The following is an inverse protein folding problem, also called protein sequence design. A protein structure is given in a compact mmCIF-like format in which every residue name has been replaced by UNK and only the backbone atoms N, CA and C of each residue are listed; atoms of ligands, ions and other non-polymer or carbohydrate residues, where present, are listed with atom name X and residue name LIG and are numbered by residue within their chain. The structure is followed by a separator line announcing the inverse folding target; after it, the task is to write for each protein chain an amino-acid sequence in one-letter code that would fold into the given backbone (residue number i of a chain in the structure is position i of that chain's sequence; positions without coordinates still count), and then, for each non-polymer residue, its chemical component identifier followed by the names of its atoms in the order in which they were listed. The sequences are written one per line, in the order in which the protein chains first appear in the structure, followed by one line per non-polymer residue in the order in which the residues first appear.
data_IF_696520367796
#
_entry.id   IF_696520367796
#
_cell.length_a   1.000
_cell.length_b   1.000
_cell.length_c   1.000
_cell.angle_alpha   90.00
_cell.angle_beta   90.00
_cell.angle_gamma   90.00
#
_symmetry.space_group_name_H-M   'P 1'
#
loop_
_entity.id
_entity.type
_entity.pdbx_description
1 polymer ?
#
# COMPACT_ATOMS: atom_id res chain seq x y z
N UNK A 1 -52.76 -36.79 65.26
CA UNK A 1 -52.27 -36.13 65.27
C UNK A 1 -51.71 -36.03 63.52
N UNK A 2 -52.01 -34.95 62.95
CA UNK A 2 -52.62 -33.74 63.24
C UNK A 2 -53.74 -32.91 62.37
N UNK A 3 -54.51 -32.66 62.95
CA UNK A 3 -55.34 -31.66 61.99
C UNK A 3 -54.88 -30.47 62.10
N UNK A 4 -54.55 -30.09 60.63
CA UNK A 4 -54.27 -28.53 60.34
C UNK A 4 -55.21 -28.01 59.87
N UNK A 5 -56.33 -27.20 60.64
CA UNK A 5 -57.33 -26.20 60.56
C UNK A 5 -56.62 -24.82 59.75
N UNK A 6 -56.83 -24.64 58.75
CA UNK A 6 -56.58 -23.77 58.38
C UNK A 6 -57.09 -22.48 58.03
N UNK A 7 -57.47 -21.61 58.68
CA UNK A 7 -58.41 -19.93 58.85
C UNK A 7 -57.96 -19.46 57.67
N UNK A 8 -58.57 -19.13 57.20
CA UNK A 8 -58.36 -18.26 56.12
C UNK A 8 -59.52 -16.93 56.51
N UNK A 9 -58.58 -15.90 56.58
CA UNK A 9 -58.80 -14.58 56.80
C UNK A 9 -59.09 -14.35 55.80
N UNK A 10 -60.06 -14.01 55.82
CA UNK A 10 -61.19 -12.69 54.65
C UNK A 10 -60.78 -11.49 54.91
N UNK A 11 -59.51 -10.76 54.59
CA UNK A 11 -59.69 -9.69 54.74
C UNK A 11 -59.98 -8.97 53.33
N UNK A 12 -61.47 -8.08 53.35
CA UNK A 12 -62.10 -7.24 52.50
C UNK A 12 -60.98 -6.40 52.05
N UNK A 13 -60.31 -6.51 51.34
CA UNK A 13 -59.36 -4.79 51.11
C UNK A 13 -60.49 -4.27 49.85
N UNK A 14 -60.99 -3.23 50.74
CA UNK A 14 -62.25 -2.24 49.93
C UNK A 14 -60.64 -1.85 48.73
N UNK A 15 -61.21 -2.27 48.03
CA UNK A 15 -60.54 -1.64 46.44
C UNK A 15 -60.64 -0.23 46.14
N UNK A 16 -59.79 0.51 47.15
CA UNK A 16 -60.08 2.16 46.74
C UNK A 16 -59.87 2.87 45.43
N UNK A 17 -61.31 3.39 45.06
CA UNK A 17 -60.69 3.90 43.41
C UNK A 17 -59.90 5.10 43.43
N UNK A 18 -58.67 5.49 42.74
CA UNK A 18 -58.22 6.02 42.37
C UNK A 18 -58.50 7.40 41.03
N UNK A 19 -58.31 8.72 41.83
CA UNK A 19 -58.36 9.30 40.39
C UNK A 19 -57.30 10.87 40.70
N UNK A 20 -57.38 11.26 39.65
CA UNK A 20 -56.58 12.55 39.51
C UNK A 20 -57.02 14.03 39.61
N UNK A 21 -56.46 14.61 40.64
CA UNK A 21 -57.17 16.11 41.25
C UNK A 21 -56.09 16.87 39.88
N UNK A 22 -56.22 17.76 39.30
CA UNK A 22 -56.37 18.92 38.42
C UNK A 22 -56.45 20.09 39.25
N UNK A 23 -57.02 20.43 39.96
CA UNK A 23 -57.57 21.82 41.03
C UNK A 23 -56.48 22.25 41.81
N UNK A 24 -55.48 21.66 42.22
CA UNK A 24 -54.82 22.16 42.86
C UNK A 24 -53.13 23.19 43.05
N UNK A 25 -53.11 23.71 44.33
CA UNK A 25 -52.22 25.16 44.19
C UNK A 25 -50.74 25.15 43.05
N UNK A 26 -50.61 23.84 43.84
CA UNK A 26 -49.10 23.78 43.32
C UNK A 26 -48.68 22.66 41.98
N UNK A 27 -49.44 22.84 40.66
CA UNK A 27 -49.21 21.91 39.75
C UNK A 27 -47.98 22.23 38.89
N UNK A 28 -46.95 20.98 38.47
CA UNK A 28 -46.36 21.31 37.61
C UNK A 28 -46.45 21.29 36.02
N UNK A 29 -46.38 22.61 35.18
CA UNK A 29 -47.03 22.96 33.94
C UNK A 29 -45.91 23.16 32.79
N UNK A 30 -46.07 22.56 31.81
CA UNK A 30 -45.11 22.17 30.81
C UNK A 30 -45.73 22.84 29.50
N UNK A 31 -45.03 23.97 28.97
CA UNK A 31 -45.71 24.16 27.69
C UNK A 31 -45.20 23.70 26.38
N UNK A 32 -45.70 23.79 25.25
CA UNK A 32 -45.12 22.70 24.49
C UNK A 32 -45.84 23.73 22.78
N UNK A 33 -44.58 23.70 22.06
CA UNK A 33 -45.08 24.74 21.30
C UNK A 33 -46.20 23.93 20.18
N UNK A 34 -46.69 24.49 19.25
CA UNK A 34 -47.76 23.62 18.09
C UNK A 34 -47.06 24.22 16.79
N UNK A 35 -46.54 25.26 16.73
CA UNK A 35 -46.25 25.95 15.39
C UNK A 35 -45.13 24.89 14.41
N UNK A 36 -43.84 24.46 14.87
CA UNK A 36 -43.28 24.31 13.89
C UNK A 36 -42.50 23.15 14.70
N UNK A 37 -42.11 21.69 13.74
CA UNK A 37 -40.82 21.01 14.00
C UNK A 37 -39.85 21.31 13.51
N UNK A 38 -38.75 21.01 14.21
CA UNK A 38 -37.50 21.06 13.41
C UNK A 38 -37.17 20.56 12.36
N UNK A 39 -36.11 21.06 11.75
CA UNK A 39 -35.48 20.74 10.60
C UNK A 39 -34.60 19.68 11.19
N UNK A 40 -34.48 18.29 10.06
CA UNK A 40 -33.78 17.19 10.27
C UNK A 40 -32.46 17.89 9.60
N UNK A 41 -31.35 17.89 10.12
CA UNK A 41 -30.41 18.66 9.43
C UNK A 41 -29.07 17.17 9.06
N UNK A 42 -28.82 17.06 8.53
CA UNK A 42 -28.12 15.73 8.17
C UNK A 42 -26.34 16.62 7.96
N UNK A 43 -25.28 16.05 8.00
CA UNK A 43 -24.20 16.71 8.08
C UNK A 43 -23.43 15.99 6.57
N UNK A 44 -23.75 16.78 5.60
CA UNK A 44 -23.02 16.65 4.46
C UNK A 44 -21.43 16.46 4.54
N UNK A 45 -20.30 15.60 3.63
CA UNK A 45 -19.06 15.28 3.86
C UNK A 45 -18.93 16.09 2.90
N UNK A 46 -17.64 17.62 3.25
CA UNK A 46 -16.83 17.84 2.14
C UNK A 46 -15.84 17.39 0.94
N UNK A 47 -16.13 16.66 0.10
CA UNK A 47 -15.83 15.82 -0.60
C UNK A 47 -15.63 16.17 -1.97
N UNK A 48 -14.07 16.85 -2.54
CA UNK A 48 -13.73 17.30 -3.74
C UNK A 48 -13.58 16.48 -4.60
N UNK A 49 -13.84 16.08 -5.76
CA UNK A 49 -12.78 15.50 -6.93
C UNK A 49 -12.35 15.93 -7.83
N UNK A 50 -11.34 15.65 -8.44
CA UNK A 50 -10.64 16.41 -9.26
C UNK A 50 -9.81 16.16 -10.31
N UNK A 51 -9.81 15.61 -11.56
CA UNK A 51 -9.09 14.82 -13.08
C UNK A 51 -7.41 15.47 -12.63
N UNK A 52 -6.79 14.35 -12.44
CA UNK A 52 -5.38 14.55 -12.45
C UNK A 52 -4.88 13.39 -13.17
N UNK A 53 -3.30 14.15 -13.85
CA UNK A 53 -2.72 13.33 -14.32
C UNK A 53 -1.58 12.49 -13.51
N UNK A 54 -1.12 11.01 -13.44
CA UNK A 54 -0.63 10.58 -12.04
C UNK A 54 0.75 9.37 -13.15
N UNK A 55 1.62 9.09 -12.31
CA UNK A 55 2.31 8.04 -12.23
C UNK A 55 2.35 7.09 -11.10
N UNK A 56 2.02 6.22 -11.20
CA UNK A 56 2.48 5.13 -9.88
C UNK A 56 3.33 4.30 -10.21
N UNK A 57 4.55 4.65 -9.19
CA UNK A 57 5.96 3.97 -9.71
C UNK A 57 5.81 2.55 -8.46
N UNK A 58 6.51 1.82 -8.22
CA UNK A 58 7.33 0.81 -7.52
C UNK A 58 8.67 0.68 -7.30
N UNK A 59 9.31 0.39 -6.00
CA UNK A 59 10.46 -0.15 -6.13
C UNK A 59 11.01 -1.37 -5.79
N UNK A 60 11.92 -1.97 -6.80
CA UNK A 60 12.00 -3.02 -7.29
C UNK A 60 12.77 -3.72 -6.47
N UNK A 61 13.09 -5.11 -6.37
CA UNK A 61 13.17 -5.69 -5.19
C UNK A 61 14.74 -6.21 -6.12
N UNK A 62 14.64 -6.08 -7.32
CA UNK A 62 15.50 -7.18 -8.32
C UNK A 62 14.87 -6.36 -9.28
N UNK A 63 16.44 -6.22 -10.42
CA UNK A 63 16.43 -5.51 -11.70
C UNK A 63 17.67 -6.61 -12.31
N UNK A 64 17.26 -6.62 -13.95
CA UNK A 64 18.23 -7.52 -14.77
C UNK A 64 19.27 -6.57 -15.16
N UNK A 65 20.46 -6.75 -14.99
CA UNK A 65 21.99 -6.48 -15.49
C UNK A 65 22.83 -7.11 -16.29
N UNK A 66 22.95 -6.24 -17.59
CA UNK A 66 23.92 -6.66 -18.49
C UNK A 66 25.14 -6.75 -17.81
N UNK A 67 25.52 -7.88 -18.16
CA UNK A 67 27.00 -7.92 -17.75
C UNK A 67 28.05 -8.63 -18.90
N UNK A 68 29.02 -8.03 -19.07
CA UNK A 68 30.72 -8.51 -20.01
C UNK A 68 31.56 -9.20 -19.25
N UNK A 69 31.70 -10.70 -19.61
CA UNK A 69 32.57 -11.60 -19.47
C UNK A 69 33.65 -11.68 -20.18
N UNK A 70 34.85 -11.60 -19.28
CA UNK A 70 36.14 -11.96 -20.26
C UNK A 70 37.06 -12.77 -19.30
N UNK A 71 37.92 -13.91 -19.79
CA UNK A 71 38.58 -14.88 -19.25
C UNK A 71 39.76 -14.81 -20.39
N UNK A 72 41.11 -14.30 -19.79
CA UNK A 72 42.39 -15.19 -20.49
C UNK A 72 43.05 -15.88 -19.72
N UNK A 73 43.32 -17.15 -20.59
CA UNK A 73 44.28 -18.01 -20.38
C UNK A 73 45.34 -18.05 -20.96
N UNK A 74 46.22 -18.23 -20.42
CA UNK A 74 47.68 -18.82 -21.40
C UNK A 74 48.57 -19.85 -20.71
N UNK A 75 48.60 -20.63 -21.47
CA UNK A 75 49.52 -21.53 -21.56
C UNK A 75 50.83 -21.59 -22.34
N UNK A 76 51.82 -21.61 -21.42
CA UNK A 76 52.70 -21.72 -22.10
C UNK A 76 53.68 -22.97 -21.78
N UNK A 77 54.67 -23.28 -22.98
CA UNK A 77 55.50 -23.97 -22.98
C UNK A 77 56.38 -23.96 -23.79
N UNK A 78 57.68 -24.16 -22.83
CA UNK A 78 59.37 -23.67 -22.70
C UNK A 78 59.77 -24.67 -23.45
N UNK A 79 60.70 -24.50 -24.23
CA UNK A 79 61.92 -25.19 -24.60
C UNK A 79 63.30 -25.01 -24.45
N UNK A 80 64.24 -25.34 -24.18
CA UNK A 80 65.86 -25.24 -24.74
C UNK A 80 66.01 -24.94 -26.13
N UNK A 81 66.62 -23.85 -26.28
CA UNK A 81 67.22 -24.06 -27.81
C UNK A 81 68.57 -23.96 -27.61
N UNK A 82 69.15 -25.85 -28.19
CA UNK A 82 70.12 -25.62 -28.03
C UNK A 82 71.18 -25.51 -29.41
N UNK A 83 72.61 -25.87 -29.65
CA UNK A 83 73.27 -25.82 -30.55
C UNK A 83 73.21 -26.59 -31.33
N UNK A 84 72.69 -27.73 -31.31
CA UNK A 84 72.98 -29.01 -32.24
C UNK A 84 71.66 -30.09 -31.38
N UNK A 85 70.95 -29.88 -30.23
CA UNK A 85 69.65 -30.33 -29.73
C UNK A 85 69.03 -29.65 -29.30
N UNK A 86 67.27 -29.52 -29.49
CA UNK A 86 66.26 -28.68 -28.85
C UNK A 86 65.60 -29.49 -27.78
N UNK A 87 65.63 -29.17 -26.34
CA UNK A 87 65.12 -30.33 -25.68
C UNK A 87 64.03 -29.67 -25.20
N UNK A 88 63.29 -30.50 -23.91
CA UNK A 88 62.26 -29.60 -23.21
C UNK A 88 63.44 -29.25 -21.99
N UNK A 89 62.79 -27.81 -21.13
CA UNK A 89 62.77 -27.51 -19.79
C UNK A 89 62.10 -28.59 -18.63
N UNK A 90 62.61 -28.57 -18.11
CA UNK A 90 61.84 -29.42 -16.30
C UNK A 90 60.83 -27.60 -15.96
N UNK A 91 59.98 -28.68 -15.78
CA UNK A 91 58.46 -27.45 -15.33
C UNK A 91 58.28 -27.03 -16.51
N UNK A 92 58.68 -27.00 -17.44
CA UNK A 92 58.62 -25.85 -18.55
C UNK A 92 56.99 -25.83 -19.35
N UNK A 93 56.25 -26.37 -18.80
CA UNK A 93 54.99 -26.33 -19.22
C UNK A 93 54.23 -26.05 -17.82
N UNK A 94 53.52 -24.37 -18.03
CA UNK A 94 52.59 -23.79 -16.84
C UNK A 94 51.34 -23.02 -17.33
N UNK A 95 50.60 -22.30 -16.38
CA UNK A 95 49.36 -21.69 -17.35
C UNK A 95 49.21 -20.39 -15.84
N UNK A 96 48.98 -19.84 -16.60
CA UNK A 96 48.42 -18.09 -15.66
C UNK A 96 47.08 -17.93 -16.49
N UNK A 97 46.34 -17.20 -15.66
CA UNK A 97 45.54 -16.35 -15.89
C UNK A 97 45.87 -14.95 -16.25
N UNK A 98 45.89 -14.17 -17.21
CA UNK A 98 46.13 -12.71 -17.64
C UNK A 98 44.64 -12.01 -16.98
N UNK A 99 45.04 -10.81 -16.15
CA UNK A 99 44.64 -9.97 -16.33
C UNK A 99 43.81 -8.90 -17.46
N UNK A 100 42.80 -8.26 -17.41
CA UNK A 100 42.04 -7.85 -18.36
C UNK A 100 41.73 -6.51 -17.87
N UNK A 101 41.13 -5.53 -18.47
CA UNK A 101 40.90 -4.31 -18.46
C UNK A 101 39.30 -4.41 -18.79
N UNK A 102 38.62 -3.84 -18.27
CA UNK A 102 37.10 -2.99 -18.51
C UNK A 102 36.82 -2.90 -20.37
N UNK A 103 38.26 -2.16 -20.56
CA UNK A 103 38.13 -1.41 -22.16
C UNK A 103 38.70 -2.85 -22.83
N UNK A 104 39.54 -2.98 -22.97
CA UNK A 104 40.38 -4.60 -23.28
C UNK A 104 38.74 -5.60 -23.52
N UNK A 105 37.80 -5.97 -22.48
CA UNK A 105 37.06 -6.76 -22.65
C UNK A 105 35.87 -5.81 -23.42
N UNK A 106 35.78 -4.76 -23.34
CA UNK A 106 34.73 -3.97 -24.13
C UNK A 106 35.25 -3.97 -25.85
N UNK A 107 36.88 -4.15 -25.94
CA UNK A 107 37.19 -4.27 -27.19
C UNK A 107 37.44 -5.70 -27.83
N UNK A 108 37.32 -7.11 -27.20
CA UNK A 108 36.86 -8.01 -27.34
C UNK A 108 35.33 -8.77 -27.82
N UNK A 109 34.76 -8.18 -27.07
CA UNK A 109 33.20 -8.30 -27.12
C UNK A 109 32.49 -7.84 -27.99
N UNK A 110 32.83 -6.10 -28.46
CA UNK A 110 31.89 -5.29 -29.10
C UNK A 110 33.21 -4.68 -30.42
N UNK A 111 33.88 -4.93 -29.95
CA UNK A 111 34.85 -4.47 -31.51
C UNK A 111 35.46 -5.75 -32.37
N UNK A 112 35.66 -6.92 -31.43
CA UNK A 112 36.07 -8.53 -31.88
C UNK A 112 37.71 -8.11 -32.10
N UNK A 113 38.04 -7.52 -31.55
CA UNK A 113 39.58 -7.97 -31.55
C UNK A 113 40.22 -7.64 -29.95
N UNK A 114 41.90 -8.14 -30.10
CA UNK A 114 42.71 -7.91 -28.80
C UNK A 114 43.82 -7.04 -28.68
N UNK A 115 44.44 -6.29 -28.42
CA UNK A 115 45.73 -5.77 -29.00
C UNK A 115 46.84 -6.61 -27.53
N UNK A 116 47.45 -7.74 -27.62
CA UNK A 116 48.23 -8.39 -27.31
C UNK A 116 49.55 -7.48 -26.53
N UNK A 117 49.74 -7.06 -25.25
CA UNK A 117 50.52 -6.40 -24.59
C UNK A 117 51.95 -7.19 -24.23
N UNK A 118 51.68 -8.80 -24.31
CA UNK A 118 52.50 -9.50 -23.66
C UNK A 118 53.24 -10.20 -24.81
N UNK A 119 54.12 -9.64 -25.86
CA UNK A 119 55.01 -10.00 -27.06
C UNK A 119 55.07 -8.88 -27.72
N UNK A 120 54.99 -9.29 -29.18
CA UNK A 120 54.56 -8.50 -30.39
C UNK A 120 53.25 -7.82 -30.34
N UNK A 121 53.60 -6.45 -30.57
CA UNK A 121 52.21 -5.12 -30.57
C UNK A 121 51.16 -5.94 -31.49
N UNK A 122 50.66 -7.43 -31.31
CA UNK A 122 49.85 -7.46 -32.50
C UNK A 122 48.53 -7.67 -32.38
N UNK A 123 47.76 -6.73 -33.30
CA UNK A 123 46.07 -7.32 -33.26
C UNK A 123 45.56 -8.28 -33.77
N UNK A 124 44.60 -8.84 -32.68
CA UNK A 124 44.16 -10.15 -33.34
C UNK A 124 42.85 -10.06 -33.17
N UNK A 125 42.27 -10.58 -34.38
CA UNK A 125 40.78 -10.40 -34.85
C UNK A 125 40.24 -11.93 -34.24
N UNK A 126 39.09 -11.64 -33.12
CA UNK A 126 38.39 -12.31 -32.76
C UNK A 126 37.09 -12.88 -33.43
N UNK A 127 36.46 -14.72 -33.42
CA UNK A 127 35.59 -14.69 -33.64
C UNK A 127 34.31 -13.95 -33.20
N UNK A 128 32.93 -14.58 -33.47
CA UNK A 128 32.00 -13.95 -32.84
C UNK A 128 31.53 -15.26 -31.88
N UNK A 129 31.92 -16.50 -31.93
CA UNK A 129 32.03 -17.72 -31.02
C UNK A 129 32.03 -17.60 -29.81
N UNK A 130 32.83 -16.66 -29.29
CA UNK A 130 32.49 -16.35 -27.87
C UNK A 130 33.77 -16.81 -27.03
N UNK A 131 34.36 -17.86 -27.88
CA UNK A 131 35.76 -18.70 -27.59
C UNK A 131 36.85 -18.68 -29.04
N UNK A 132 37.90 -18.42 -28.61
CA UNK A 132 38.96 -18.29 -29.42
C UNK A 132 40.22 -18.59 -29.04
N UNK A 133 41.30 -19.53 -29.68
CA UNK A 133 42.93 -20.05 -29.39
C UNK A 133 43.85 -19.63 -29.87
N UNK A 134 44.78 -18.40 -29.58
CA UNK A 134 45.76 -17.93 -30.23
C UNK A 134 47.32 -18.94 -30.35
N UNK A 135 47.96 -18.99 -30.81
CA UNK A 135 49.08 -19.31 -30.67
C UNK A 135 50.01 -18.82 -31.07
N UNK A 136 50.99 -18.31 -30.22
CA UNK A 136 52.32 -17.34 -31.11
C UNK A 136 53.52 -17.68 -29.89
N UNK A 137 54.88 -17.84 -30.48
CA UNK A 137 55.78 -17.49 -29.86
C UNK A 137 56.61 -16.36 -29.27
N UNK A 138 56.38 -16.14 -27.84
CA UNK A 138 55.99 -15.45 -26.82
C UNK A 138 57.94 -14.74 -26.07
N UNK A 139 58.29 -15.27 -26.06
CA UNK A 139 59.92 -15.06 -25.90
C UNK A 139 60.62 -16.20 -27.40
N UNK A 140 61.63 -16.09 -27.40
CA UNK A 140 62.62 -16.51 -28.36
C UNK A 140 62.25 -16.26 -29.32
N UNK A 141 62.67 -17.25 -30.50
CA UNK A 141 62.03 -16.90 -31.74
C UNK A 141 62.22 -18.89 -32.00
N UNK A 142 61.34 -18.98 -33.43
CA UNK A 142 61.14 -20.13 -34.37
C UNK A 142 61.08 -19.49 -35.45
N UNK A 143 61.97 -20.03 -36.52
CA UNK A 143 62.16 -19.67 -38.46
C UNK A 143 62.64 -20.69 -38.54
N UNK A 144 61.18 -21.03 -39.98
CA UNK A 144 62.14 -21.91 -41.00
C UNK A 144 62.32 -23.34 -40.50
N UNK A 145 61.79 -23.98 -38.88
CA UNK A 145 62.59 -25.06 -38.45
C UNK A 145 63.76 -24.87 -37.07
N UNK A 146 64.32 -23.54 -37.17
CA UNK A 146 65.54 -23.34 -36.36
C UNK A 146 64.79 -22.87 -34.90
N UNK A 147 65.61 -22.47 -34.00
CA UNK A 147 65.38 -21.65 -32.93
C UNK A 147 66.15 -20.65 -32.77
N UNK A 148 66.22 -19.62 -32.61
CA UNK A 148 66.93 -18.37 -31.92
C UNK A 148 66.26 -18.35 -30.02
N UNK A 149 67.51 -18.48 -29.65
CA UNK A 149 67.57 -18.86 -28.45
C UNK A 149 67.46 -17.56 -27.55
N UNK A 150 65.96 -17.13 -26.55
CA UNK A 150 66.15 -16.17 -26.29
C UNK A 150 67.16 -16.19 -24.65
N UNK A 151 66.82 -15.13 -24.01
CA UNK A 151 68.05 -14.71 -22.67
C UNK A 151 67.05 -15.78 -21.57
N UNK A 152 67.64 -15.76 -20.48
CA UNK A 152 67.53 -15.88 -19.23
C UNK A 152 65.48 -15.92 -19.10
N UNK A 153 64.84 -16.78 -18.91
CA UNK A 153 63.25 -16.77 -18.74
C UNK A 153 62.90 -17.13 -17.48
N UNK A 154 62.47 -16.04 -16.16
CA UNK A 154 61.83 -16.58 -15.55
C UNK A 154 60.48 -16.72 -15.06
N UNK A 155 59.45 -17.86 -14.42
CA UNK A 155 58.15 -18.05 -14.53
C UNK A 155 57.99 -17.21 -12.86
N UNK A 156 56.52 -17.05 -13.43
CA UNK A 156 55.74 -16.17 -11.99
C UNK A 156 56.34 -17.20 -10.69
N UNK A 157 56.74 -18.60 -11.05
CA UNK A 157 57.00 -19.29 -9.70
C UNK A 157 58.35 -19.22 -9.43
N UNK A 158 59.18 -18.19 -10.09
CA UNK A 158 60.89 -18.15 -9.53
C UNK A 158 61.67 -18.97 -10.27
N UNK A 159 61.24 -19.88 -11.25
CA UNK A 159 61.84 -21.45 -11.80
C UNK A 159 62.64 -20.16 -13.29
N UNK A 160 63.89 -20.45 -13.23
CA UNK A 160 64.59 -19.78 -14.30
C UNK A 160 65.01 -21.14 -15.30
N UNK A 161 64.90 -20.29 -16.46
CA UNK A 161 65.48 -21.63 -17.61
C UNK A 161 66.50 -21.00 -18.59
N UNK A 162 67.44 -21.08 -18.96
CA UNK A 162 68.53 -20.56 -19.77
C UNK A 162 67.80 -21.11 -21.21
N UNK A 163 68.67 -20.25 -22.53
CA UNK A 163 68.31 -20.22 -23.32
C UNK A 163 67.21 -20.66 -24.17
N UNK A 164 65.87 -20.04 -23.12
CA UNK A 164 64.60 -20.60 -23.07
C UNK A 164 64.03 -19.90 -24.34
N UNK A 165 63.29 -20.79 -25.00
CA UNK A 165 62.20 -20.76 -26.25
C UNK A 165 60.76 -20.58 -25.54
N UNK A 166 59.97 -19.64 -25.75
CA UNK A 166 58.51 -20.08 -25.38
C UNK A 166 57.22 -19.65 -26.01
N UNK A 167 56.54 -20.78 -26.33
CA UNK A 167 55.60 -20.87 -27.42
C UNK A 167 54.16 -20.81 -26.33
N UNK A 168 53.23 -19.46 -26.63
CA UNK A 168 52.40 -19.52 -25.58
C UNK A 168 51.22 -19.37 -26.63
N UNK A 169 50.12 -20.53 -25.45
CA UNK A 169 48.77 -20.79 -26.54
C UNK A 169 48.13 -19.51 -25.53
N UNK A 170 47.58 -18.69 -26.12
CA UNK A 170 46.15 -18.33 -25.34
C UNK A 170 44.75 -18.59 -25.31
N UNK A 171 44.05 -18.85 -24.93
CA UNK A 171 42.73 -19.07 -24.68
C UNK A 171 41.50 -18.22 -24.04
N UNK A 172 40.56 -17.75 -25.38
CA UNK A 172 40.17 -16.44 -24.78
C UNK A 172 38.58 -16.64 -24.85
N UNK A 173 38.23 -16.46 -23.85
CA UNK A 173 36.21 -16.60 -23.26
C UNK A 173 35.90 -15.27 -23.47
N UNK A 174 34.94 -14.32 -24.35
CA UNK A 174 34.39 -13.24 -24.10
C UNK A 174 32.98 -13.40 -24.47
N UNK A 175 31.78 -13.41 -23.49
CA UNK A 175 30.39 -13.35 -23.95
C UNK A 175 29.15 -12.18 -23.31
N UNK A 176 28.48 -11.48 -23.69
CA UNK A 176 27.43 -11.10 -23.02
C UNK A 176 26.62 -12.05 -22.27
N UNK A 177 26.46 -11.51 -21.07
CA UNK A 177 25.25 -12.57 -19.61
C UNK A 177 23.88 -11.42 -19.65
N UNK A 178 23.37 -11.79 -18.81
CA UNK A 178 21.92 -11.41 -17.87
C UNK A 178 22.28 -11.48 -16.32
N UNK A 179 22.54 -10.75 -15.83
CA UNK A 179 22.54 -11.21 -13.93
C UNK A 179 21.55 -10.26 -13.26
N UNK A 180 21.47 -11.02 -12.29
CA UNK A 180 20.01 -10.23 -10.94
C UNK A 180 20.61 -9.37 -10.42
N UNK A 181 20.20 -8.23 -10.25
CA UNK A 181 20.71 -7.21 -9.22
C UNK A 181 19.80 -6.87 -8.16
N UNK A 182 20.29 -7.70 -6.99
CA UNK A 182 19.39 -7.41 -5.40
C UNK A 182 19.93 -5.95 -5.34
N UNK A 183 18.66 -4.92 -5.20
CA UNK A 183 18.82 -3.68 -4.71
C UNK A 183 19.52 -3.13 -3.31
N UNK A 184 18.20 -4.24 -2.35
CA UNK A 184 17.80 -4.34 -1.25
C UNK A 184 19.16 -4.39 -0.28
N UNK A 185 19.93 -5.77 -1.20
CA UNK A 185 21.75 -5.83 -0.98
C UNK A 185 22.79 -5.48 -1.17
N UNK A 186 22.11 -4.60 -2.24
CA UNK A 186 23.90 -4.50 -3.13
C UNK A 186 24.46 -5.27 -3.98
N UNK A 187 23.72 -6.60 -4.44
CA UNK A 187 24.69 -7.31 -4.80
C UNK A 187 23.89 -7.60 -6.30
N UNK A 188 24.96 -8.38 -6.70
CA UNK A 188 24.36 -8.69 -8.18
C UNK A 188 24.83 -10.30 -8.48
N UNK A 189 23.68 -11.19 -8.49
CA UNK A 189 23.99 -12.61 -9.04
C UNK A 189 23.58 -13.11 -10.03
N UNK A 190 24.72 -13.38 -10.54
CA UNK A 190 25.08 -14.61 -11.87
C UNK A 190 24.46 -15.90 -12.10
N UNK A 191 24.06 -16.39 -13.11
CA UNK A 191 23.28 -17.45 -13.16
C UNK A 191 23.79 -18.66 -12.49
N UNK A 192 25.50 -18.59 -12.31
CA UNK A 192 25.97 -19.89 -11.75
C UNK A 192 25.97 -19.67 -9.80
N UNK A 193 25.36 -19.22 -9.40
CA UNK A 193 25.19 -18.83 -8.34
C UNK A 193 26.69 -17.74 -7.63
N UNK A 194 27.34 -16.93 -8.60
CA UNK A 194 28.46 -16.18 -8.03
C UNK A 194 27.70 -15.01 -7.54
N UNK A 195 28.04 -14.29 -6.57
CA UNK A 195 27.21 -13.08 -5.95
C UNK A 195 28.64 -12.25 -5.95
N UNK A 196 28.39 -10.83 -6.17
CA UNK A 196 29.43 -9.74 -6.30
C UNK A 196 28.79 -8.28 -5.76
N UNK A 197 29.94 -7.66 -5.35
CA UNK A 197 28.70 -6.13 -4.85
C UNK A 197 28.93 -5.24 -5.97
N UNK A 198 27.67 -4.37 -6.41
CA UNK A 198 27.21 -3.99 -7.42
C UNK A 198 27.74 -2.69 -7.20
N UNK A 199 28.56 -1.64 -6.43
CA UNK A 199 29.30 -0.71 -6.59
C UNK A 199 30.97 -0.42 -6.85
N UNK A 200 31.43 -1.72 -7.25
CA UNK A 200 32.71 -1.90 -7.98
C UNK A 200 32.37 -2.11 -9.41
N UNK A 201 31.64 -2.15 -9.67
CA UNK A 201 31.32 -2.72 -11.41
C UNK A 201 32.05 -3.51 -12.25
N UNK A 202 32.74 -4.20 -11.64
CA UNK A 202 33.79 -5.39 -11.39
C UNK A 202 34.08 -6.14 -10.33
N UNK A 203 33.86 -7.72 -10.92
CA UNK A 203 34.21 -8.97 -9.72
C UNK A 203 34.86 -10.01 -10.32
N UNK A 204 36.00 -10.46 -9.98
CA UNK A 204 37.04 -11.19 -10.38
C UNK A 204 36.26 -13.12 -10.22
N UNK A 205 36.27 -13.95 -10.50
CA UNK A 205 35.67 -15.38 -10.29
C UNK A 205 36.28 -16.72 -11.46
N UNK A 206 37.00 -17.35 -10.55
CA UNK A 206 37.45 -18.73 -11.05
C UNK A 206 36.66 -19.39 -12.55
N UNK A 207 35.65 -19.17 -11.99
CA UNK A 207 34.46 -19.82 -13.57
C UNK A 207 34.09 -18.69 -14.35
N UNK A 208 33.94 -17.51 -14.09
CA UNK A 208 33.34 -16.63 -15.10
C UNK A 208 34.84 -15.91 -15.53
N UNK A 209 35.99 -15.91 -14.93
CA UNK A 209 36.96 -14.79 -15.26
C UNK A 209 36.40 -13.71 -14.97
N UNK A 210 36.86 -12.01 -15.24
CA UNK A 210 36.64 -10.98 -15.70
C UNK A 210 34.98 -10.67 -15.84
N UNK A 211 34.46 -10.23 -14.66
CA UNK A 211 32.74 -9.98 -15.03
C UNK A 211 33.20 -8.27 -14.90
N UNK A 212 32.29 -7.43 -15.74
CA UNK A 212 32.19 -6.41 -15.80
C UNK A 212 30.73 -5.93 -16.44
N UNK A 213 29.86 -4.72 -15.20
CA UNK A 213 28.50 -4.46 -16.08
C UNK A 213 29.12 -2.84 -15.73
N UNK A 214 27.87 -1.72 -16.13
CA UNK A 214 27.52 -0.57 -16.03
C UNK A 214 27.05 -0.27 -14.16
N UNK A 215 27.17 0.35 -13.60
CA UNK A 215 26.88 0.47 -12.54
C UNK A 215 25.83 1.02 -12.49
N UNK A 216 23.97 0.70 -12.19
CA UNK A 216 23.56 1.68 -12.52
C UNK A 216 23.20 3.58 -11.88
N UNK A 217 23.25 4.05 -12.93
CA UNK A 217 23.15 5.49 -12.35
C UNK A 217 21.36 5.73 -12.12
N UNK A 218 21.17 6.75 -10.91
CA UNK A 218 19.85 6.86 -10.82
C UNK A 218 18.97 7.69 -11.92
N UNK A 219 19.23 7.14 -13.13
CA UNK A 219 18.52 7.96 -14.11
C UNK A 219 17.30 6.74 -14.32
N UNK A 220 16.05 7.39 -14.27
CA UNK A 220 14.74 6.59 -14.31
C UNK A 220 14.58 7.01 -15.93
N UNK A 221 15.33 7.24 -17.07
CA UNK A 221 14.67 6.72 -18.05
C UNK A 221 15.89 5.21 -18.63
N UNK A 222 16.44 4.80 -17.50
CA UNK A 222 17.14 3.40 -17.76
C UNK A 222 16.64 2.72 -17.17
N UNK A 223 16.35 1.37 -17.93
CA UNK A 223 15.83 -0.15 -17.67
C UNK A 223 16.08 -0.46 -16.19
N UNK A 224 17.04 -0.23 -15.55
CA UNK A 224 17.89 -0.52 -14.68
C UNK A 224 18.04 0.18 -13.52
N UNK A 225 16.81 1.05 -13.51
CA UNK A 225 16.36 1.77 -12.18
C UNK A 225 15.41 0.94 -11.06
N UNK A 226 15.78 1.63 -10.10
CA UNK A 226 15.48 0.94 -8.69
C UNK A 226 14.20 0.94 -8.64
N UNK A 227 13.25 1.99 -9.72
CA UNK A 227 11.77 2.04 -9.42
C UNK A 227 11.09 1.46 -11.01
N UNK A 228 10.23 0.54 -10.60
CA UNK A 228 9.28 0.84 -11.86
C UNK A 228 8.02 1.28 -12.15
N UNK A 229 7.42 1.58 -13.25
CA UNK A 229 6.51 2.04 -13.42
C UNK A 229 5.36 1.22 -13.39
N UNK A 230 4.54 1.08 -12.33
CA UNK A 230 3.14 0.22 -12.34
C UNK A 230 1.70 0.95 -13.31
N UNK A 231 1.74 2.06 -13.25
CA UNK A 231 0.75 2.98 -14.28
C UNK A 231 0.91 4.00 -14.19
N UNK A 232 0.16 4.26 -15.42
CA UNK A 232 0.44 6.19 -15.96
C UNK A 232 -0.60 6.41 -16.85
N UNK A 233 -1.30 7.43 -16.49
CA UNK A 233 -2.94 8.20 -16.80
C UNK A 233 -3.63 8.75 -16.22
N UNK A 234 -4.52 9.11 -16.24
CA UNK A 234 -5.88 9.71 -15.63
C UNK A 234 -6.53 9.09 -14.22
N UNK A 235 -6.02 10.04 -13.44
CA UNK A 235 -6.94 9.79 -11.91
C UNK A 235 -7.80 10.69 -11.56
N UNK A 236 -8.88 10.22 -10.78
CA UNK A 236 -9.44 10.85 -10.08
C UNK A 236 -8.73 11.18 -8.25
N UNK A 237 -8.23 12.29 -7.85
CA UNK A 237 -7.96 12.64 -6.90
C UNK A 237 -8.91 12.98 -6.24
N UNK A 238 -9.79 12.56 -4.80
CA UNK A 238 -10.53 13.09 -4.02
C UNK A 238 -9.78 13.18 -2.83
N UNK A 239 -10.65 14.75 -2.32
CA UNK A 239 -9.98 15.11 -1.20
C UNK A 239 -11.29 15.16 -0.09
N UNK A 240 -11.23 14.22 0.80
CA UNK A 240 -12.18 14.66 2.17
C UNK A 240 -11.81 15.25 3.33
N UNK A 241 -12.56 16.26 3.13
CA UNK A 241 -11.87 16.71 4.56
C UNK A 241 -12.93 17.12 5.39
N UNK A 242 -12.57 16.14 6.49
CA UNK A 242 -13.35 16.05 7.83
C UNK A 242 -13.26 17.01 9.11
N UNK A 243 -14.27 17.23 9.37
CA UNK A 243 -14.57 18.38 10.26
C UNK A 243 -13.43 18.93 11.13
N UNK A 244 -12.18 18.09 11.41
CA UNK A 244 -11.20 17.53 12.73
C UNK A 244 -9.94 18.42 11.59
N UNK A 245 -9.83 18.77 11.08
CA UNK A 245 -8.84 19.38 9.89
C UNK A 245 -7.72 18.13 9.56
N UNK A 246 -8.50 17.22 9.35
CA UNK A 246 -7.74 16.04 8.77
C UNK A 246 -8.04 16.06 7.43
N UNK A 247 -7.18 16.65 6.31
CA UNK A 247 -7.36 16.26 5.01
C UNK A 247 -6.83 14.67 4.39
N UNK A 248 -8.09 14.19 4.13
CA UNK A 248 -7.04 12.71 3.64
C UNK A 248 -7.15 12.68 1.92
N UNK A 249 -6.71 12.27 1.30
CA UNK A 249 -6.03 12.58 -0.32
C UNK A 249 -6.44 11.09 -0.21
N UNK A 250 -7.10 10.75 -1.09
CA UNK A 250 -7.39 9.46 -2.51
C UNK A 250 -6.74 9.70 -3.75
N UNK A 251 -6.15 8.58 -4.37
CA UNK A 251 -6.47 8.46 -5.99
C UNK A 251 -7.15 7.82 -6.27
N UNK A 252 -8.10 7.77 -7.31
CA UNK A 252 -8.46 6.85 -7.39
C UNK A 252 -8.44 6.35 -9.39
N UNK A 253 -8.24 4.99 -9.83
CA UNK A 253 -8.03 4.89 -11.04
C UNK A 253 -9.02 3.84 -11.51
N UNK A 254 -9.32 4.32 -12.49
CA UNK A 254 -10.61 4.17 -13.14
C UNK A 254 -10.25 3.61 -15.07
N UNK A 255 -9.27 3.09 -15.15
CA UNK A 255 -9.23 3.21 -16.86
C UNK A 255 -8.69 1.66 -17.49
N UNK A 256 -9.44 1.07 -17.93
CA UNK A 256 -9.18 -0.37 -18.53
C UNK A 256 -9.00 -1.46 -17.57
N UNK A 257 -7.82 -2.48 -17.77
CA UNK A 257 -7.25 -3.47 -16.41
C UNK A 257 -7.11 -2.78 -14.99
N UNK A 258 -6.98 -1.54 -14.95
CA UNK A 258 -6.46 -0.92 -13.36
C UNK A 258 -8.10 -0.03 -12.90
N UNK A 259 -8.09 -0.84 -11.96
CA UNK A 259 -9.48 -0.75 -11.01
C UNK A 259 -8.54 -0.30 -9.79
N UNK A 260 -7.69 0.49 -8.96
CA UNK A 260 -7.62 0.88 -7.83
C UNK A 260 -8.01 1.81 -7.32
N UNK A 261 -7.83 2.11 -5.80
CA UNK A 261 -7.44 3.31 -4.70
C UNK A 261 -6.69 3.06 -4.26
N UNK A 262 -5.88 4.01 -3.84
CA UNK A 262 -4.73 4.61 -2.95
C UNK A 262 -4.66 5.65 -2.28
N UNK A 263 -4.35 5.56 -0.73
CA UNK A 263 -4.17 6.96 -0.16
C UNK A 263 -2.68 7.67 0.17
N UNK A 264 -2.98 8.88 -0.34
CA UNK A 264 -1.60 9.20 -0.54
C UNK A 264 -1.42 9.95 1.24
N UNK A 265 0.03 9.63 1.50
CA UNK A 265 0.75 9.74 2.61
C UNK A 265 1.32 10.81 2.54
N UNK A 266 2.57 11.11 3.50
CA UNK A 266 3.04 12.32 3.03
C UNK A 266 4.18 12.44 1.74
N UNK A 267 4.43 13.95 1.66
CA UNK A 267 4.76 13.94 0.31
C UNK A 267 6.20 14.47 0.33
N UNK A 268 7.20 13.91 -0.02
CA UNK A 268 8.86 14.70 0.11
C UNK A 268 9.33 13.86 -0.35
N UNK A 269 8.84 12.44 -1.10
CA UNK A 269 10.12 11.58 -1.58
C UNK A 269 9.94 11.85 -3.33
N UNK A 270 11.57 12.00 -3.78
CA UNK A 270 11.76 12.53 -4.75
C UNK A 270 12.03 10.91 -5.60
N UNK A 271 11.42 10.82 -6.82
CA UNK A 271 11.70 9.93 -7.39
C UNK A 271 11.50 10.83 -8.73
N UNK A 272 12.44 10.35 -9.83
CA UNK A 272 13.01 10.89 -11.03
C UNK A 272 13.13 12.77 -11.28
N UNK A 273 13.35 13.12 -9.91
CA UNK A 273 13.65 14.71 -9.89
C UNK A 273 11.72 15.45 -9.79
N UNK A 274 10.56 14.21 -9.63
CA UNK A 274 8.99 14.62 -9.08
C UNK A 274 9.13 14.60 -7.60
N UNK A 275 8.37 14.76 -7.01
CA UNK A 275 7.94 15.35 -6.11
C UNK A 275 6.75 13.88 -5.74
N UNK A 276 7.08 12.89 -4.94
CA UNK A 276 6.02 12.31 -5.13
C UNK A 276 5.46 11.82 -3.63
N UNK A 277 4.31 10.91 -3.50
CA UNK A 277 3.65 10.44 -2.11
C UNK A 277 3.48 9.29 -2.20
N UNK A 278 4.05 9.15 -0.66
CA UNK A 278 4.24 7.96 -0.27
C UNK A 278 3.02 7.47 0.36
N UNK A 279 2.93 5.89 -0.20
CA UNK A 279 1.35 5.04 -0.14
C UNK A 279 1.23 4.59 1.41
N UNK A 280 -0.47 3.72 1.63
CA UNK A 280 -0.17 2.89 2.82
C UNK A 280 0.88 1.71 2.04
N UNK A 281 1.56 1.30 1.21
CA UNK A 281 2.29 0.53 0.61
C UNK A 281 3.52 1.22 0.81
N UNK A 282 4.59 0.57 1.50
CA UNK A 282 6.10 1.06 1.93
C UNK A 282 6.97 0.93 0.41
N UNK A 283 6.43 0.42 -0.93
CA UNK A 283 7.30 0.43 -2.12
C UNK A 283 6.58 0.66 -2.93
N UNK A 284 5.34 1.60 -2.78
CA UNK A 284 4.38 2.03 -4.01
C UNK A 284 4.35 3.68 -3.61
N UNK A 285 4.27 3.96 -4.86
CA UNK A 285 4.26 6.10 -4.94
C UNK A 285 3.62 6.27 -5.86
N UNK A 286 2.84 7.38 -5.36
CA UNK A 286 2.20 8.44 -6.29
C UNK A 286 2.84 9.58 -6.35
N UNK A 287 3.05 9.52 -7.83
CA UNK A 287 3.95 10.96 -8.31
C UNK A 287 2.27 11.65 -9.12
N UNK A 288 2.12 12.71 -9.17
CA UNK A 288 0.69 13.51 -9.21
C UNK A 288 1.50 14.43 -10.15
N UNK A 289 1.47 14.60 -12.01
CA UNK A 289 2.38 14.96 -12.78
C UNK A 289 1.89 16.34 -13.08
N UNK A 290 2.65 17.94 -12.73
CA UNK A 290 1.57 18.82 -13.46
C UNK A 290 1.43 19.35 -14.60
N UNK A 291 0.48 19.97 -15.36
CA UNK A 291 0.27 19.98 -16.47
C UNK A 291 0.91 20.62 -17.33
N UNK A 292 1.85 22.05 -16.40
CA UNK A 292 2.95 22.62 -17.24
C UNK A 292 4.24 21.53 -17.14
N UNK A 293 4.53 20.22 -16.57
CA UNK A 293 6.01 19.34 -16.14
C UNK A 293 6.10 18.75 -17.29
N UNK A 294 7.33 18.61 -17.37
CA UNK A 294 7.88 17.75 -18.35
C UNK A 294 7.26 16.48 -18.42
N UNK A 295 7.12 15.41 -19.45
CA UNK A 295 6.58 14.32 -19.24
C UNK A 295 7.41 13.16 -17.96
N UNK A 296 6.44 12.06 -17.50
CA UNK A 296 6.97 11.59 -16.55
C UNK A 296 7.98 10.57 -17.41
N UNK A 297 9.65 10.75 -17.04
CA UNK A 297 10.76 10.37 -17.77
C UNK A 297 10.75 8.63 -18.05
N UNK A 298 10.04 7.85 -16.76
CA UNK A 298 9.60 6.43 -16.63
C UNK A 298 8.72 5.66 -18.15
N UNK A 299 9.67 5.10 -19.10
CA UNK A 299 8.97 3.43 -20.08
C UNK A 299 8.43 2.82 -19.48
N UNK A 300 7.36 1.73 -19.73
CA UNK A 300 7.19 0.64 -18.95
C UNK A 300 7.92 -0.27 -19.29
N UNK A 301 8.63 -0.89 -18.15
CA UNK A 301 9.14 -2.48 -18.41
C UNK A 301 8.64 -2.89 -16.79
N UNK A 302 7.39 -3.81 -17.34
CA UNK A 302 6.72 -4.77 -16.51
C UNK A 302 6.57 -6.26 -17.51
N UNK A 303 7.72 -6.96 -16.90
CA UNK A 303 7.84 -8.45 -16.71
C UNK A 303 6.64 -8.58 -15.92
N UNK A 304 5.77 -10.25 -16.22
CA UNK A 304 5.24 -10.56 -15.20
C UNK A 304 5.42 -10.62 -14.14
N UNK A 305 6.68 -11.24 -13.81
CA UNK A 305 7.38 -11.31 -12.37
C UNK A 305 7.26 -10.47 -11.32
N UNK A 306 7.34 -9.09 -11.78
CA UNK A 306 7.80 -7.55 -11.29
C UNK A 306 6.33 -6.69 -10.28
N UNK A 307 5.53 -7.12 -11.22
CA UNK A 307 4.09 -6.67 -10.28
C UNK A 307 4.02 -7.63 -8.94
N UNK A 308 4.07 -7.16 -7.99
CA UNK A 308 4.08 -7.93 -6.66
C UNK A 308 2.45 -8.33 -6.93
N UNK A 309 1.73 -9.10 -7.00
CA UNK A 309 0.40 -9.06 -7.34
C UNK A 309 -0.13 -8.98 -5.63
N UNK A 310 0.31 -9.24 -4.42
CA UNK A 310 0.34 -9.06 -3.04
C UNK A 310 -0.32 -7.25 -3.16
N UNK A 311 1.30 -6.28 -3.99
CA UNK A 311 0.31 -5.13 -3.61
C UNK A 311 -1.28 -4.73 -4.42
N UNK A 312 -0.83 -5.38 -5.46
CA UNK A 312 -2.37 -5.12 -6.80
C UNK A 312 -3.56 -5.77 -5.84
N UNK A 313 -3.53 -6.91 -5.37
CA UNK A 313 -4.35 -7.28 -4.52
C UNK A 313 -4.95 -7.10 -3.08
N UNK A 314 -3.66 -6.12 -2.21
CA UNK A 314 -4.07 -5.25 -1.02
C UNK A 314 -4.57 -4.10 -1.32
N UNK A 315 -4.38 -3.29 -2.78
CA UNK A 315 -4.95 -2.41 -3.31
C UNK A 315 -6.48 -2.65 -3.40
N UNK A 316 -6.80 -3.55 -4.48
CA UNK A 316 -8.43 -3.43 -4.28
C UNK A 316 -9.03 -4.05 -3.16
N UNK A 317 -8.14 -4.85 -2.26
CA UNK A 317 -9.08 -4.99 -1.02
C UNK A 317 -9.03 -3.70 -0.03
N UNK A 318 -8.55 -2.84 -0.54
CA UNK A 318 -8.29 -1.79 0.59
C UNK A 318 -9.97 -0.98 -0.14
N UNK A 319 -9.61 -0.46 -1.36
CA UNK A 319 -10.52 -0.52 -2.32
C UNK A 319 -12.48 -0.57 -1.99
N UNK A 320 -12.62 -2.13 -1.93
CA UNK A 320 -13.61 -2.91 -1.56
C UNK A 320 -13.65 -2.59 -0.18
N UNK A 321 -12.78 -2.42 0.61
CA UNK A 321 -13.49 -1.88 2.56
C UNK A 321 -13.88 -0.78 2.07
N UNK A 322 -13.52 0.45 1.67
CA UNK A 322 -13.75 1.71 1.80
C UNK A 322 -15.14 1.82 0.99
N UNK A 323 -15.20 1.38 -0.23
CA UNK A 323 -16.39 1.35 -1.03
C UNK A 323 -17.29 1.25 -0.03
N UNK A 324 -17.17 -0.06 0.52
CA UNK A 324 -18.65 -0.98 1.07
C UNK A 324 -18.51 -0.26 2.51
N UNK A 325 -17.75 0.69 3.14
CA UNK A 325 -17.65 1.49 4.61
C UNK A 325 -18.69 3.08 3.83
N UNK A 326 -17.94 3.58 2.56
CA UNK A 326 -18.94 4.39 1.91
C UNK A 326 -20.61 4.55 2.12
N UNK A 327 -21.06 3.19 0.96
CA UNK A 327 -22.50 2.79 1.16
C UNK A 327 -23.02 2.56 2.17
N UNK A 328 -22.00 2.09 3.32
CA UNK A 328 -23.02 1.74 4.58
C UNK A 328 -23.26 3.35 5.18
N UNK A 329 -21.98 4.19 5.10
CA UNK A 329 -22.00 5.49 5.73
C UNK A 329 -23.21 6.42 4.91
N UNK A 330 -23.55 6.17 3.86
CA UNK A 330 -24.40 6.97 2.86
C UNK A 330 -25.77 6.46 3.54
N UNK A 331 -25.75 4.82 3.55
CA UNK A 331 -27.22 4.19 4.05
C UNK A 331 -27.59 4.79 5.69
N UNK A 332 -26.56 5.27 6.13
CA UNK A 332 -26.67 5.59 7.93
C UNK A 332 -27.21 6.79 7.64
N UNK A 333 -27.01 7.51 7.05
CA UNK A 333 -27.16 9.28 7.23
C UNK A 333 -28.87 9.10 6.28
N UNK A 334 -28.96 8.11 5.25
CA UNK A 334 -30.40 8.21 4.62
C UNK A 334 -31.32 7.75 5.94
N UNK A 335 -30.61 6.59 6.41
CA UNK A 335 -31.86 6.63 7.76
C UNK A 335 -32.20 7.62 8.99
N UNK A 336 -30.83 8.11 9.28
CA UNK A 336 -31.59 9.23 10.22
C UNK A 336 -31.76 10.04 9.87
N UNK A 337 -31.71 10.31 8.22
CA UNK A 337 -32.60 11.39 7.76
C UNK A 337 -34.36 11.20 7.87
N UNK A 338 -34.78 9.62 7.25
CA UNK A 338 -36.00 9.40 7.35
C UNK A 338 -36.50 9.22 8.72
N UNK A 339 -35.36 9.29 9.84
CA UNK A 339 -35.74 8.47 11.43
C UNK A 339 -36.56 10.06 11.82
N UNK A 340 -35.52 11.01 11.29
CA UNK A 340 -36.50 12.45 11.59
C UNK A 340 -37.24 12.79 11.05
N UNK A 341 -37.69 12.74 9.56
CA UNK A 341 -38.58 12.83 8.82
C UNK A 341 -40.18 12.56 9.69
N UNK A 342 -40.18 10.74 10.06
CA UNK A 342 -40.94 10.21 10.70
C UNK A 342 -41.01 10.72 11.30
N UNK A 343 -40.00 11.19 12.80
CA UNK A 343 -40.43 12.04 13.89
C UNK A 343 -41.16 13.37 13.85
N UNK A 344 -41.16 14.13 12.97
CA UNK A 344 -41.54 15.13 12.46
C UNK A 344 -42.86 14.99 12.49
N UNK A 345 -43.48 13.83 11.58
CA UNK A 345 -44.54 13.29 11.17
C UNK A 345 -45.69 12.51 12.15
N UNK A 346 -44.87 12.05 13.02
CA UNK A 346 -45.41 11.85 14.09
C UNK A 346 -45.80 13.15 15.14
N UNK A 347 -44.88 14.31 15.59
CA UNK A 347 -45.26 14.84 15.99
C UNK A 347 -46.30 15.90 15.60
N UNK A 348 -46.51 16.10 14.52
CA UNK A 348 -47.51 16.84 13.43
C UNK A 348 -48.86 16.29 13.81
N UNK A 349 -48.81 14.99 13.90
CA UNK A 349 -50.09 14.17 14.55
C UNK A 349 -50.74 14.35 15.42
N UNK A 350 -49.55 14.07 16.64
CA UNK A 350 -49.38 14.78 18.17
C UNK A 350 -50.27 16.12 18.21
N UNK A 351 -49.22 17.23 17.48
CA UNK A 351 -49.97 18.46 17.73
C UNK A 351 -51.40 18.51 17.02
N UNK A 352 -51.42 18.23 16.02
CA UNK A 352 -53.05 17.82 15.61
C UNK A 352 -53.98 16.68 16.50
N UNK A 353 -53.71 15.80 16.81
CA UNK A 353 -54.45 15.67 18.40
C UNK A 353 -54.75 16.60 19.50
N UNK A 354 -53.64 17.11 19.86
CA UNK A 354 -53.51 18.24 20.69
C UNK A 354 -54.52 19.37 20.58
N UNK A 355 -54.71 19.82 19.61
CA UNK A 355 -56.64 20.75 18.81
C UNK A 355 -57.46 19.98 19.57
N UNK A 356 -57.49 18.54 18.91
CA UNK A 356 -58.65 17.84 19.07
C UNK A 356 -59.66 17.17 20.10
N UNK A 357 -58.49 16.81 21.40
CA UNK A 357 -58.47 15.86 22.78
C UNK A 357 -57.21 16.38 23.61
N UNK A 358 -56.94 17.61 23.85
CA UNK A 358 -55.64 17.88 25.45
C UNK A 358 -55.36 16.51 25.96
N UNK A 359 -56.69 15.98 26.81
CA UNK A 359 -56.37 14.98 27.42
C UNK A 359 -55.62 13.64 26.67
N UNK A 360 -56.38 13.69 25.93
CA UNK A 360 -55.95 12.24 24.50
C UNK A 360 -54.05 12.73 24.82
N UNK A 361 -54.18 13.67 23.91
CA UNK A 361 -52.54 14.13 23.43
C UNK A 361 -51.54 13.87 25.05
N UNK A 362 -51.98 14.37 26.11
CA UNK A 362 -51.37 14.49 27.43
C UNK A 362 -51.11 13.40 27.46
N UNK A 363 -51.86 12.11 27.14
CA UNK A 363 -51.46 10.68 27.50
C UNK A 363 -50.52 9.83 26.61
N UNK A 364 -50.69 10.73 25.69
CA UNK A 364 -49.57 9.97 24.53
C UNK A 364 -48.34 10.49 24.51
N UNK A 365 -48.55 11.13 24.76
CA UNK A 365 -47.21 12.30 24.87
C UNK A 365 -46.17 12.04 26.36
N UNK A 366 -46.56 11.75 27.21
CA UNK A 366 -46.27 11.48 28.45
C UNK A 366 -46.18 9.72 28.58
N UNK A 367 -47.19 9.16 28.08
CA UNK A 367 -47.44 7.52 28.05
C UNK A 367 -47.79 7.32 29.04
N UNK A 368 -48.13 8.11 30.37
CA UNK A 368 -48.77 7.29 31.40
C UNK A 368 -50.06 8.73 31.63
N UNK A 369 -51.16 8.08 32.69
CA UNK A 369 -51.73 8.53 33.37
C UNK A 369 -51.89 9.67 34.12
N UNK A 370 -53.00 10.38 34.36
CA UNK A 370 -52.64 11.69 35.33
C UNK A 370 -52.13 13.01 34.58
N UNK A 371 -51.92 12.96 33.65
CA UNK A 371 -51.86 14.40 32.77
C UNK A 371 -52.76 14.86 32.23
N UNK A 372 -53.15 16.32 32.81
CA UNK A 372 -54.43 17.08 31.56
C UNK A 372 -53.56 18.09 30.91
N UNK A 373 -54.08 18.87 29.45
CA UNK A 373 -53.92 19.86 28.77
C UNK A 373 -54.72 20.61 28.38
N UNK A 374 -54.12 21.66 28.53
CA UNK A 374 -55.40 23.16 27.56
C UNK A 374 -54.51 23.51 26.82
N UNK A 375 -55.57 23.94 25.30
CA UNK A 375 -54.36 24.76 24.70
C UNK A 375 -55.02 25.59 24.47
N UNK A 376 -54.14 26.84 24.03
CA UNK A 376 -54.33 28.56 24.48
C UNK A 376 -53.25 28.89 23.30
N UNK A 377 -53.91 29.51 21.90
CA UNK A 377 -53.60 29.81 20.67
C UNK A 377 -52.51 28.72 20.02
N UNK A 378 -51.01 29.17 20.05
CA UNK A 378 -50.15 28.02 19.49
C UNK A 378 -49.30 27.49 20.12
N UNK A 379 -50.06 27.30 21.46
CA UNK A 379 -49.17 26.57 22.44
C UNK A 379 -50.35 25.78 23.44
N UNK A 380 -50.05 24.45 23.44
CA UNK A 380 -50.54 23.60 24.86
C UNK A 380 -49.51 23.49 26.12
N UNK A 381 -50.42 23.53 27.07
CA UNK A 381 -49.93 23.79 28.42
C UNK A 381 -50.33 22.47 29.04
N UNK A 382 -49.47 21.58 29.53
CA UNK A 382 -49.81 20.22 29.83
C UNK A 382 -49.29 20.57 31.45
N UNK A 383 -50.20 19.78 32.38
CA UNK A 383 -50.12 19.77 33.70
C UNK A 383 -50.13 18.64 34.64
N UNK A 384 -49.36 18.51 35.27
CA UNK A 384 -49.34 16.59 36.33
C UNK A 384 -50.73 17.18 36.96
N UNK A 385 -50.99 16.14 37.38
CA UNK A 385 -52.20 16.18 38.58
C UNK A 385 -52.16 14.89 39.43
N UNK A 386 -52.39 15.49 40.49
CA UNK A 386 -52.00 14.95 41.74
C UNK A 386 -53.14 12.90 41.80
N UNK A 387 -52.06 11.88 42.14
CA UNK A 387 -53.52 11.00 42.58
C UNK A 387 -54.11 11.00 43.79
N UNK A 388 -55.40 10.69 43.76
CA UNK A 388 -56.45 10.67 45.10
C UNK A 388 -57.42 9.93 44.60
N UNK A 389 -57.28 9.25 46.36
CA UNK A 389 -58.41 8.38 46.11
C UNK A 389 -60.11 9.16 46.53
N UNK A 390 -60.56 8.03 45.93
CA UNK A 390 -62.40 8.47 45.58
C UNK A 390 -63.19 7.63 45.42
N UNK A 391 -64.53 7.74 45.92
CA UNK A 391 -65.14 6.81 46.10
C UNK A 391 -66.69 6.75 45.12
N UNK A 392 -67.38 5.85 44.57
CA UNK A 392 -68.40 5.93 43.33
C UNK A 392 -69.28 7.01 44.45
N UNK A 393 -70.55 8.17 43.66
CA UNK A 393 -71.36 8.58 43.94
C UNK A 393 -72.44 7.64 43.65
N UNK A 394 -73.15 6.87 44.59
CA UNK A 394 -74.10 5.97 44.48
C UNK A 394 -75.57 6.43 44.40
N UNK A 395 -76.22 7.44 45.01
CA UNK A 395 -77.29 7.76 44.36
C UNK A 395 -77.17 9.27 44.02
N UNK A 396 -77.50 9.10 42.72
CA UNK A 396 -77.71 10.23 41.38
C UNK A 396 -79.26 10.12 41.18
N UNK A 397 -80.04 11.31 41.18
CA UNK A 397 -81.21 11.10 40.38
C UNK A 397 -81.09 11.83 39.24
N UNK A 398 -79.78 12.19 38.41
CA UNK A 398 -79.43 12.39 37.00
C UNK A 398 -78.58 11.15 36.41
N UNK A 399 -78.14 11.06 35.09
CA UNK A 399 -77.95 10.51 34.18
C UNK A 399 -76.04 11.47 33.62
N UNK A 400 -75.57 10.64 34.37
CA UNK A 400 -73.86 11.24 33.47
C UNK A 400 -72.68 10.22 32.77
N UNK A 401 -72.34 10.68 32.02
CA UNK A 401 -71.82 9.96 30.61
C UNK A 401 -70.27 9.38 31.15
N UNK A 402 -70.26 10.06 32.24
CA UNK A 402 -68.64 9.78 33.22
C UNK A 402 -69.50 8.82 34.92
N UNK A 403 -68.84 8.24 35.60
CA UNK A 403 -69.08 7.40 36.47
C UNK A 403 -68.69 8.89 37.55
N UNK A 404 -69.81 9.38 38.25
CA UNK A 404 -69.77 10.30 39.63
C UNK A 404 -69.12 9.74 40.79
N UNK A 405 -67.85 10.70 41.37
CA UNK A 405 -67.11 10.06 42.68
C UNK A 405 -67.14 11.67 43.28
N UNK A 406 -66.82 11.07 44.91
CA UNK A 406 -66.60 11.86 45.95
C UNK A 406 -65.41 11.86 46.02
N UNK A 407 -64.72 13.18 46.08
CA UNK A 407 -63.15 12.87 46.91
C UNK A 407 -63.30 13.05 48.46
N UNK A 408 -62.55 11.31 49.09
CA UNK A 408 -62.21 11.56 50.54
C UNK A 408 -61.19 12.47 50.74
N UNK A 409 -61.76 13.40 51.62
CA UNK A 409 -60.78 14.40 52.20
C UNK A 409 -60.44 13.85 53.64
N UNK A 410 -59.09 13.77 53.83
CA UNK A 410 -58.92 13.30 54.67
C UNK A 410 -58.83 14.58 55.89
N UNK A 411 -60.16 14.55 56.90
CA UNK A 411 -59.88 15.32 58.27
C UNK A 411 -58.83 14.87 58.98
N UNK A 412 -57.84 15.75 59.77
CA UNK A 412 -56.64 15.14 60.82
C UNK A 412 -58.11 15.04 61.97
N UNK A 413 -57.52 13.58 62.71
CA UNK A 413 -58.51 13.86 63.96
C UNK A 413 -58.19 14.72 65.12
N UNK A 414 -58.62 15.05 65.51
CA UNK A 414 -58.93 16.13 66.09
C UNK A 414 -57.34 16.30 67.31
#
# INVERSE_FOLDING_TARGET
MFVVVLTSILFSGSWALSAFDCGGVAINKTTISLIETPLCASKQPNITSQLVSIAVTQTTSISEISFLRCKLEAFHQVHRCGVSLDTWHNSGYYSEVLEISRDECIDMVHSNFINLRWGSNTRVTLPKNGYFSYSYTSFGGIDGGSCTSGGTLTSPSGIRWDRAVRNTRLEMTYTVGTARLFHDEGQVKFPNGVVCNVGEGRCDHSGYGHLFWAVPSPDCRSVNSKNSLVFRGMAQLIVDKDSLEKETQYVHVNQGDYDFQVKLGKPGTSICGFNSFSTEHPRLFVTIVPQNSPEFPMVKPVGSEDVNLLNYINSKFVYVMRHTKQEVDRLFRLFEQERGHMQNRITENLMTLALISPKEFAYQYFKSPGYTAVVRGEVVHVAKCREVAVMPRVLTDECYNELPVLKTEHRPPP
#
